data_IF_039465413364
#
_entry.id   IF_039465413364
#
_cell.length_a   1.000
_cell.length_b   1.000
_cell.length_c   1.000
_cell.angle_alpha   90.00
_cell.angle_beta   90.00
_cell.angle_gamma   90.00
#
_symmetry.space_group_name_H-M   'P 1'
#
loop_
_entity.id
_entity.type
_entity.pdbx_description
1 polymer ?
#
# COMPACT_ATOMS: atom_id res chain seq x y z
N UNK A 1 -5.18 -7.57 4.46
CA UNK A 1 -6.65 -7.88 2.94
C UNK A 1 -5.34 -8.61 1.94
N UNK A 2 -6.42 -9.26 1.57
CA UNK A 2 -6.04 -9.99 0.25
C UNK A 2 -5.67 -8.83 -1.11
N UNK A 3 -4.90 -9.57 -1.33
CA UNK A 3 -4.45 -8.32 -2.64
C UNK A 3 -5.03 -8.33 -3.88
N UNK A 4 -5.70 -6.91 -4.12
CA UNK A 4 -6.37 -7.13 -5.85
C UNK A 4 -6.08 -5.47 -5.66
N UNK A 5 -6.20 -4.92 -7.51
CA UNK A 5 -5.87 -3.84 -7.55
C UNK A 5 -7.34 -2.67 -7.07
N UNK A 6 -8.50 -3.08 -6.93
CA UNK A 6 -9.50 -2.99 -6.31
C UNK A 6 -9.66 -2.50 -4.92
N UNK A 7 -9.18 -3.50 -3.78
CA UNK A 7 -9.01 -3.58 -2.80
C UNK A 7 -7.72 -2.51 -2.49
N UNK A 8 -6.46 -2.66 -3.19
CA UNK A 8 -5.65 -1.73 -2.64
C UNK A 8 -5.75 0.02 -3.19
N UNK A 9 -6.84 0.05 -3.95
CA UNK A 9 -7.59 1.41 -4.37
C UNK A 9 -8.44 1.70 -3.37
N UNK A 10 -9.15 1.08 -3.03
CA UNK A 10 -10.16 1.42 -1.92
C UNK A 10 -9.09 2.00 -0.65
N UNK A 11 -8.05 1.21 -0.29
CA UNK A 11 -7.51 1.24 0.93
C UNK A 11 -7.47 2.47 0.89
N UNK A 12 -6.22 2.83 -0.17
CA UNK A 12 -5.13 3.92 -0.17
C UNK A 12 -6.34 4.88 -0.32
N UNK A 13 -7.36 5.26 -0.81
CA UNK A 13 -8.49 6.25 -1.11
C UNK A 13 -8.98 6.86 0.08
N UNK A 14 -9.21 5.57 0.99
CA UNK A 14 -9.78 5.86 2.26
C UNK A 14 -8.40 6.29 3.22
N UNK A 15 -7.52 5.92 3.29
CA UNK A 15 -6.12 6.36 3.96
C UNK A 15 -5.60 7.85 3.17
N UNK A 16 -6.51 8.66 2.85
CA UNK A 16 -5.67 9.89 2.30
C UNK A 16 -4.36 10.01 2.22
N UNK A 17 -3.71 8.83 1.58
CA UNK A 17 -2.80 9.40 0.77
C UNK A 17 -1.84 10.17 0.22
N UNK A 18 -0.80 10.90 -0.08
CA UNK A 18 0.17 11.47 -0.75
C UNK A 18 1.18 10.91 -0.71
N UNK A 19 1.82 9.78 -0.41
CA UNK A 19 2.67 9.75 -0.72
C UNK A 19 2.21 8.41 -0.17
N UNK A 20 3.45 7.10 -1.07
CA UNK A 20 3.23 5.90 -0.82
C UNK A 20 4.42 5.32 -1.13
N UNK A 21 5.21 4.33 -0.71
CA UNK A 21 5.89 3.49 -1.04
C UNK A 21 5.52 2.12 -1.19
N UNK A 22 5.83 1.44 -2.21
CA UNK A 22 5.57 0.46 -2.63
C UNK A 22 6.64 -0.72 -2.09
N UNK A 23 6.52 -2.18 -1.36
CA UNK A 23 7.39 -3.09 -1.37
C UNK A 23 6.95 -4.19 -1.63
N UNK A 24 7.51 -4.93 -2.08
CA UNK A 24 6.63 -6.41 -2.77
C UNK A 24 8.11 -7.14 -1.70
N UNK A 25 7.12 -8.45 -2.35
CA UNK A 25 8.45 -9.56 -1.78
C UNK A 25 7.50 -11.06 -2.56
N UNK A 26 8.31 -11.88 -3.04
CA UNK A 26 7.80 -12.90 -3.92
C UNK A 26 6.38 -12.45 -4.67
N UNK A 27 6.08 -11.39 -5.07
CA UNK A 27 4.98 -11.37 -5.85
C UNK A 27 5.83 -10.57 -7.30
N UNK A 28 5.02 -11.13 -8.12
CA UNK A 28 5.21 -10.68 -9.76
C UNK A 28 4.45 -9.51 -10.22
N UNK A 29 4.82 -8.50 -9.39
CA UNK A 29 3.96 -7.04 -9.15
C UNK A 29 5.06 -6.24 -9.52
N UNK A 30 4.72 -5.41 -10.89
CA UNK A 30 5.21 -4.00 -10.99
C UNK A 30 4.49 -3.05 -10.03
N UNK A 31 5.76 -2.24 -9.61
CA UNK A 31 5.05 -1.31 -8.03
C UNK A 31 4.82 -0.40 -9.20
N UNK A 32 5.53 0.19 -10.06
CA UNK A 32 5.44 1.46 -10.55
C UNK A 32 3.99 1.71 -11.69
N UNK A 33 4.00 0.25 -12.27
CA UNK A 33 2.78 0.01 -12.91
C UNK A 33 1.59 0.52 -11.85
N UNK A 34 1.47 -0.51 -10.53
CA UNK A 34 0.60 -0.45 -9.86
C UNK A 34 0.58 1.39 -8.95
N UNK A 35 1.21 1.87 -9.13
CA UNK A 35 1.25 3.18 -8.69
C UNK A 35 0.69 4.28 -9.66
N UNK A 36 0.29 4.09 -10.73
CA UNK A 36 -0.32 4.59 -11.80
C UNK A 36 -1.51 4.69 -11.83
N UNK A 37 -2.34 3.44 -11.14
CA UNK A 37 -3.84 3.19 -10.72
C UNK A 37 -3.90 3.69 -9.88
N UNK A 38 -3.34 3.98 -8.47
CA UNK A 38 -3.88 4.97 -7.70
C UNK A 38 -3.64 5.96 -7.54
N UNK A 39 -4.73 7.08 -6.83
CA UNK A 39 -4.94 8.20 -6.47
C UNK A 39 -4.88 8.57 -5.48
N UNK A 40 -3.15 9.36 -5.34
CA UNK A 40 -2.62 9.32 -4.33
C UNK A 40 -2.43 11.04 -4.31
N UNK A 41 -3.77 12.05 -3.51
CA UNK A 41 -3.85 13.12 -3.55
C UNK A 41 -4.14 13.67 -2.24
N UNK A 42 -3.84 12.55 -1.11
CA UNK A 42 -4.26 13.38 0.03
C UNK A 42 -2.64 14.06 0.68
N UNK A 43 -2.41 13.86 1.63
CA UNK A 43 -1.40 14.27 2.66
C UNK A 43 -0.49 13.41 3.78
N UNK A 44 -0.99 12.51 3.69
CA UNK A 44 -0.39 11.52 4.41
C UNK A 44 1.03 10.22 4.03
N UNK A 45 1.41 9.94 4.72
CA UNK A 45 2.63 8.84 4.15
C UNK A 45 2.48 7.32 4.43
N UNK A 46 2.66 6.59 3.25
CA UNK A 46 2.16 4.88 3.74
C UNK A 46 2.71 3.82 3.55
N UNK A 47 3.52 2.86 3.77
CA UNK A 47 4.00 2.18 3.05
C UNK A 47 3.14 0.82 2.89
N UNK A 48 2.82 0.20 1.58
CA UNK A 48 2.07 -0.79 1.17
C UNK A 48 3.25 -1.99 0.72
N UNK A 49 3.21 -2.84 1.77
CA UNK A 49 3.06 -4.67 1.33
C UNK A 49 2.75 -5.34 1.24
N UNK A 50 3.34 -5.25 -0.14
CA UNK A 50 2.93 -6.81 -1.01
C UNK A 50 3.61 -7.99 -0.81
N UNK A 51 2.82 -9.18 -0.57
CA UNK A 51 3.92 -10.72 -0.01
C UNK A 51 2.65 -11.63 0.03
N UNK A 52 3.06 -12.66 0.36
CA UNK A 52 2.86 -14.05 0.12
C UNK A 52 2.64 -14.72 1.80
N UNK A 53 1.07 -15.42 2.01
CA UNK A 53 1.01 -15.29 3.41
C UNK A 53 0.17 -16.95 3.03
N UNK A 54 0.72 -18.23 3.63
CA UNK A 54 0.13 -18.99 2.95
C UNK A 54 -0.47 -19.86 1.57
N UNK A 55 0.26 -19.10 0.76
CA UNK A 55 0.26 -19.69 -0.87
C UNK A 55 -1.06 -18.25 -1.05
N UNK A 56 -1.18 -17.22 -0.18
CA UNK A 56 -2.28 -16.23 -0.33
C UNK A 56 -1.34 -14.83 -1.16
N UNK A 57 -1.51 -13.91 -1.72
CA UNK A 57 -0.93 -12.69 -1.96
C UNK A 57 -2.08 -12.39 -0.98
N UNK A 58 -1.05 -10.79 -0.23
CA UNK A 58 -1.87 -10.29 0.58
C UNK A 58 -1.16 -8.80 0.39
N UNK A 59 -2.26 -8.04 0.79
CA UNK A 59 -1.38 -6.33 1.17
C UNK A 59 -1.86 -6.06 2.29
N UNK A 60 -0.75 -5.23 2.98
CA UNK A 60 -0.81 -4.93 4.01
C UNK A 60 0.05 -3.15 4.37
N UNK A 61 -1.42 -2.37 4.78
CA UNK A 61 -0.60 -0.73 4.39
C UNK A 61 -0.48 -0.52 5.85
N UNK A 62 1.16 -0.28 5.95
CA UNK A 62 1.61 0.20 7.17
C UNK A 62 1.90 1.83 7.07
N UNK A 63 1.33 2.48 8.58
CA UNK A 63 1.26 4.27 8.22
C UNK A 63 2.71 4.16 9.59
N UNK A 64 3.59 4.88 9.29
CA UNK A 64 4.54 5.62 10.12
C UNK A 64 3.41 6.47 10.86
N UNK A 65 3.38 6.10 12.64
CA UNK A 65 2.90 6.43 13.57
C UNK A 65 4.30 7.85 13.79
N UNK A 66 4.11 8.79 13.41
CA UNK A 66 4.79 10.13 13.95
C UNK A 66 4.73 10.13 15.39
N UNK A 67 5.01 9.68 15.97
CA UNK A 67 5.16 10.33 17.15
C UNK A 67 5.29 10.91 17.49
N UNK A 68 4.88 11.93 18.51
CA UNK A 68 5.73 12.72 18.58
C UNK A 68 6.11 12.09 19.69
N UNK A 69 7.19 12.68 19.75
CA UNK A 69 8.14 12.27 20.79
C UNK A 69 7.81 12.82 21.85
N UNK A 70 7.81 12.28 22.32
CA UNK A 70 7.84 12.64 23.68
C UNK A 70 8.56 13.52 24.34
#
# INVERSE_FOLDING_TARGET
>A
IPYSVKGVEALVKKSDLGELEIKKRGLDIDPAHLRTTLSLKGSGHATLILTRAAGKKIAILARRIEDAPE
#
